data_IF_611616547878
#
_entry.id   IF_611616547878
#
_cell.length_a   1.000
_cell.length_b   1.000
_cell.length_c   1.000
_cell.angle_alpha   90.00
_cell.angle_beta   90.00
_cell.angle_gamma   90.00
#
_symmetry.space_group_name_H-M   'P 1'
#
loop_
_entity.id
_entity.type
_entity.pdbx_description
1 polymer ?
#
# COMPACT_ATOMS: atom_id res chain seq x y z
N UNK A 1 -23.34 4.56 -6.33
CA UNK A 1 -22.36 3.20 -5.33
C UNK A 1 -22.49 2.29 -6.64
N UNK A 2 -22.71 2.34 -8.10
CA UNK A 2 -22.48 1.28 -8.81
C UNK A 2 -21.04 1.48 -9.92
N UNK A 3 -20.32 2.70 -9.63
CA UNK A 3 -19.40 2.97 -10.31
C UNK A 3 -18.43 1.87 -9.63
N UNK A 4 -17.77 2.04 -8.81
CA UNK A 4 -16.89 0.83 -8.20
C UNK A 4 -16.85 -0.90 -9.12
N UNK A 5 -17.88 -0.81 -10.47
CA UNK A 5 -17.58 -2.27 -11.04
C UNK A 5 -16.60 -1.91 -12.12
N UNK A 6 -15.71 -0.68 -12.34
CA UNK A 6 -15.38 -0.42 -13.22
C UNK A 6 -13.96 -0.97 -12.80
N UNK A 7 -13.31 -0.90 -11.61
CA UNK A 7 -12.37 -1.51 -11.06
C UNK A 7 -12.65 -3.21 -11.08
N UNK A 8 -13.06 -3.78 -12.32
CA UNK A 8 -12.53 -5.23 -12.42
C UNK A 8 -10.78 -4.68 -13.01
N UNK A 9 -10.25 -5.11 -11.91
CA UNK A 9 -8.67 -5.77 -11.72
C UNK A 9 -9.12 -6.97 -12.13
N UNK A 10 -8.98 -7.59 -13.56
CA UNK A 10 -8.43 -8.98 -13.75
C UNK A 10 -7.84 -9.78 -12.47
N UNK A 11 -8.43 -10.30 -11.05
CA UNK A 11 -8.25 -10.70 -10.05
C UNK A 11 -7.22 -11.64 -9.95
N UNK A 12 -6.18 -11.51 -10.48
CA UNK A 12 -4.98 -12.74 -10.45
C UNK A 12 -3.87 -11.79 -10.07
N UNK A 13 -3.89 -10.77 -8.96
CA UNK A 13 -2.97 -10.43 -7.75
C UNK A 13 -3.15 -10.50 -6.72
N UNK A 14 -3.86 -11.81 -5.74
CA UNK A 14 -4.52 -11.75 -4.87
C UNK A 14 -4.31 -11.24 -3.45
N UNK A 15 -2.84 -10.05 -3.33
CA UNK A 15 -2.32 -9.87 -2.19
C UNK A 15 -2.16 -8.77 -1.81
N UNK A 16 -2.65 -7.42 -2.79
CA UNK A 16 -2.72 -6.31 -2.27
C UNK A 16 -4.06 -5.35 -2.71
N UNK A 17 -4.74 -4.49 -2.38
CA UNK A 17 -5.50 -3.54 -2.57
C UNK A 17 -4.83 -2.34 -3.47
N UNK A 18 -4.30 -2.01 -4.33
CA UNK A 18 -3.41 -1.18 -4.80
C UNK A 18 -4.03 0.19 -5.26
N UNK A 19 -5.33 0.69 -4.66
CA UNK A 19 -5.80 2.29 -4.47
C UNK A 19 -5.66 2.69 -2.87
N UNK A 20 -5.63 3.56 -3.17
CA UNK A 20 -5.51 4.60 -1.75
C UNK A 20 -6.01 6.26 -2.13
N UNK A 21 -6.93 6.65 -0.93
CA UNK A 21 -7.51 7.95 -1.06
C UNK A 21 -6.66 8.49 -1.08
N UNK A 22 -6.42 9.87 -2.50
CA UNK A 22 -5.61 10.90 -2.40
C UNK A 22 -5.92 11.87 -1.68
N UNK A 23 -7.09 12.36 -1.71
CA UNK A 23 -7.18 13.23 -0.19
C UNK A 23 -6.86 12.72 1.26
N UNK A 24 -6.53 11.55 1.82
CA UNK A 24 -5.74 11.51 2.93
C UNK A 24 -4.16 11.67 2.96
N UNK A 25 -3.67 11.91 1.99
CA UNK A 25 -2.57 12.00 1.45
C UNK A 25 -1.98 13.72 2.15
N UNK A 26 -0.64 12.97 2.50
CA UNK A 26 0.12 14.55 3.60
C UNK A 26 0.88 14.79 2.89
N UNK A 27 0.70 16.12 1.96
CA UNK A 27 2.53 16.82 1.23
C UNK A 27 2.57 15.67 0.05
N UNK A 28 4.00 15.59 0.20
CA UNK A 28 4.22 14.87 -0.49
C UNK A 28 4.36 13.42 -1.31
N UNK A 29 4.24 12.46 -2.12
CA UNK A 29 4.35 11.46 -2.28
C UNK A 29 6.41 11.15 -2.31
N UNK A 30 6.56 10.28 -1.93
CA UNK A 30 8.13 10.19 -1.91
C UNK A 30 7.94 8.08 -2.13
N UNK A 31 8.61 7.74 -3.23
CA UNK A 31 8.92 6.76 -3.58
C UNK A 31 10.50 6.42 -3.05
N UNK A 32 10.10 4.87 -2.69
CA UNK A 32 11.67 4.34 -1.59
C UNK A 32 11.80 2.75 -1.24
N UNK A 33 13.04 2.76 -1.36
CA UNK A 33 12.82 1.20 -0.82
C UNK A 33 12.84 0.82 0.68
N UNK A 34 13.24 0.06 1.31
CA UNK A 34 12.89 -0.53 2.49
C UNK A 34 13.64 0.09 3.49
N UNK A 35 13.17 0.59 4.89
CA UNK A 35 14.61 0.81 5.55
C UNK A 35 14.51 -0.07 6.99
N UNK A 36 15.00 0.11 7.92
CA UNK A 36 15.09 -0.41 9.16
C UNK A 36 14.52 0.18 10.18
N UNK A 37 13.65 -0.31 10.86
CA UNK A 37 12.53 -0.35 11.33
C UNK A 37 11.32 0.74 11.31
N UNK A 38 10.82 0.50 9.91
CA UNK A 38 9.83 0.36 9.34
C UNK A 38 8.57 -0.10 9.69
N UNK A 39 7.34 0.75 9.99
CA UNK A 39 6.26 0.36 10.37
C UNK A 39 4.65 0.57 9.82
N UNK A 40 4.01 0.07 9.53
CA UNK A 40 2.86 0.17 8.60
C UNK A 40 2.03 -0.25 9.74
N UNK A 41 0.73 0.27 9.46
CA UNK A 41 -0.59 -0.10 10.25
C UNK A 41 -1.29 -0.50 9.13
N UNK A 42 -1.65 -1.79 8.39
CA UNK A 42 -2.67 -1.94 7.53
C UNK A 42 -3.86 -1.94 7.72
N UNK A 43 -4.63 -1.60 6.93
CA UNK A 43 -6.20 -1.86 7.01
C UNK A 43 -6.70 -2.71 7.42
N UNK A 44 -7.74 -3.03 8.46
CA UNK A 44 -8.85 -3.68 8.89
C UNK A 44 -7.73 -5.03 10.14
N UNK A 45 -6.56 -4.48 10.00
CA UNK A 45 -5.67 -4.99 11.19
C UNK A 45 -5.48 -4.38 12.64
N UNK A 46 -6.09 -3.55 12.74
CA UNK A 46 -6.07 -2.60 13.88
C UNK A 46 -5.03 -1.92 15.35
N UNK A 47 -3.76 -2.79 14.33
CA UNK A 47 -2.49 -3.08 14.94
C UNK A 47 -1.33 -2.44 13.83
N UNK A 48 -0.12 -1.71 14.62
CA UNK A 48 1.15 -1.23 13.67
C UNK A 48 1.86 -2.62 13.94
N UNK A 49 2.25 -3.15 13.05
CA UNK A 49 3.36 -4.06 12.10
C UNK A 49 4.27 -3.40 12.11
N UNK A 50 5.85 -3.67 12.09
CA UNK A 50 6.73 -3.71 11.65
C UNK A 50 6.70 -4.24 10.31
N UNK A 51 7.26 -3.15 9.46
CA UNK A 51 7.39 -4.07 7.56
C UNK A 51 8.47 -5.48 8.06
N UNK A 52 9.43 -5.72 8.79
CA UNK A 52 10.43 -6.69 8.73
C UNK A 52 9.45 -7.78 8.88
N UNK A 53 8.70 -7.88 9.96
CA UNK A 53 8.10 -9.10 10.40
C UNK A 53 6.93 -9.44 9.33
N UNK A 54 6.32 -8.36 8.80
CA UNK A 54 5.41 -8.60 6.98
C UNK A 54 6.50 -9.38 6.39
N UNK A 55 7.13 -8.67 6.31
CA UNK A 55 8.16 -9.51 4.69
C UNK A 55 8.72 -10.59 5.19
N UNK A 56 8.61 -11.60 6.17
CA UNK A 56 9.40 -12.34 7.40
C UNK A 56 8.22 -13.26 7.19
N UNK A 57 6.75 -12.97 6.86
CA UNK A 57 5.28 -14.29 6.62
C UNK A 57 5.54 -14.33 5.53
N UNK A 58 5.68 -13.47 4.28
CA UNK A 58 5.04 -13.54 3.05
C UNK A 58 6.23 -13.51 1.92
N UNK A 59 7.20 -12.86 2.12
CA UNK A 59 8.18 -12.36 0.77
C UNK A 59 9.62 -13.30 1.16
N UNK A 60 9.99 -13.90 0.16
CA UNK A 60 11.42 -14.17 0.08
C UNK A 60 12.61 -13.66 -0.11
N UNK A 61 13.82 -13.96 0.79
CA UNK A 61 14.54 -12.71 1.02
C UNK A 61 15.13 -11.94 -0.11
N UNK A 62 15.52 -12.58 -0.75
CA UNK A 62 15.67 -11.98 -2.56
C UNK A 62 14.95 -11.15 -3.44
N UNK A 63 13.59 -11.11 -2.60
CA UNK A 63 12.81 -10.06 -3.28
C UNK A 63 12.49 -9.22 -2.72
N UNK A 64 13.48 -8.93 -1.13
CA UNK A 64 12.66 -7.94 -0.34
C UNK A 64 13.00 -6.61 -0.47
N UNK A 65 14.53 -6.23 -1.52
CA UNK A 65 15.17 -5.27 -1.71
C UNK A 65 14.51 -4.39 -2.60
N UNK A 66 14.04 -5.30 -3.59
CA UNK A 66 13.38 -4.85 -4.66
C UNK A 66 12.12 -4.10 -5.07
N UNK A 67 11.46 -4.42 -3.20
CA UNK A 67 10.06 -3.67 -3.42
C UNK A 67 9.54 -2.51 -3.16
N UNK A 68 8.91 -1.78 -3.63
CA UNK A 68 8.32 -0.77 -3.46
C UNK A 68 7.57 -0.10 -2.28
N UNK A 69 8.22 1.11 -2.02
CA UNK A 69 7.75 1.66 -0.58
C UNK A 69 7.17 2.90 -0.98
N UNK A 70 5.80 3.43 -0.92
CA UNK A 70 5.63 4.45 -0.46
C UNK A 70 5.86 5.07 0.62
N UNK A 71 6.31 6.53 0.91
CA UNK A 71 5.95 7.41 2.35
C UNK A 71 5.16 8.61 1.73
N UNK A 72 4.58 9.44 2.71
CA UNK A 72 4.42 10.90 2.92
C UNK A 72 4.96 11.82 3.79
N UNK A 73 5.01 12.84 3.69
CA UNK A 73 5.33 13.99 5.02
C UNK A 73 4.90 13.36 6.44
N UNK A 74 3.55 12.07 6.76
CA UNK A 74 3.78 11.51 8.37
C UNK A 74 4.09 10.25 7.47
N UNK A 75 4.69 9.59 6.88
CA UNK A 75 5.58 8.48 6.77
C UNK A 75 5.01 7.39 5.88
N UNK A 76 5.15 6.28 6.13
CA UNK A 76 4.61 5.00 5.25
C UNK A 76 3.03 4.80 4.59
N UNK A 77 2.97 4.83 3.57
CA UNK A 77 1.43 4.90 3.58
C UNK A 77 1.42 3.57 1.56
N UNK A 78 2.21 3.41 2.04
CA UNK A 78 2.19 1.99 0.94
C UNK A 78 3.26 0.80 0.84
N UNK A 79 2.91 -0.16 0.77
CA UNK A 79 3.96 -1.57 0.86
C UNK A 79 3.84 -2.60 -0.68
N UNK A 80 4.64 -2.93 -1.19
CA UNK A 80 4.65 -3.73 -2.06
C UNK A 80 4.22 -5.38 -1.30
N UNK A 81 3.11 -5.86 -2.22
CA UNK A 81 2.86 -7.01 -1.53
C UNK A 81 1.79 -7.14 -0.15
N UNK A 82 1.88 -6.19 0.07
CA UNK A 82 1.00 -6.06 1.29
C UNK A 82 -0.24 -4.64 1.42
N UNK A 83 -0.30 -3.66 0.55
CA UNK A 83 -0.83 -2.31 0.05
C UNK A 83 -0.91 -1.25 1.04
N UNK A 84 -2.38 -0.60 1.52
CA UNK A 84 -1.59 0.94 1.65
C UNK A 84 -2.28 0.62 3.42
N UNK A 85 -1.53 1.68 3.69
CA UNK A 85 -1.63 1.84 5.62
C UNK A 85 -3.07 2.18 5.54
N UNK A 86 -3.58 2.17 6.69
CA UNK A 86 -5.10 1.87 6.58
C UNK A 86 -5.20 3.72 6.94
N UNK A 87 -4.56 4.72 7.38
CA UNK A 87 -4.97 6.29 6.83
C UNK A 87 -5.26 6.69 5.99
N UNK A 88 -4.67 6.00 4.73
CA UNK A 88 -4.89 6.36 3.15
C UNK A 88 -6.50 5.26 2.59
N UNK A 89 -6.51 4.49 3.54
CA UNK A 89 -7.50 3.83 2.72
C UNK A 89 -8.86 4.19 2.02
N UNK A 90 -9.33 3.77 0.93
CA UNK A 90 -10.49 4.15 0.87
C UNK A 90 -11.73 3.95 1.36
N UNK A 91 -12.49 4.83 1.14
CA UNK A 91 -14.09 4.52 2.14
C UNK A 91 -15.12 5.06 1.41
N UNK A 92 -16.37 5.51 1.59
CA UNK A 92 -17.57 5.70 1.11
C UNK A 92 -17.45 7.17 0.76
N UNK A 93 -16.76 8.04 1.46
CA UNK A 93 -16.62 9.11 0.60
C UNK A 93 -15.54 9.50 0.06
N UNK A 94 -14.34 8.88 -0.74
CA UNK A 94 -13.52 8.80 -1.01
C UNK A 94 -13.76 9.55 -2.54
N UNK A 95 -13.59 10.50 -3.34
CA UNK A 95 -13.57 11.63 -4.65
C UNK A 95 -12.45 10.94 -5.07
N UNK A 96 -11.68 10.52 -4.72
CA UNK A 96 -9.98 11.29 -5.50
C UNK A 96 -9.46 9.84 -5.35
N UNK A 97 -9.12 9.06 -5.82
CA UNK A 97 -8.24 7.94 -6.63
C UNK A 97 -7.06 7.88 -6.44
N UNK A 98 -5.77 7.45 -6.03
CA UNK A 98 -4.58 7.07 -6.31
C UNK A 98 -4.59 5.26 -6.89
N UNK A 99 -4.25 5.05 -8.26
CA UNK A 99 -3.95 3.73 -8.74
C UNK A 99 -2.44 3.55 -8.52
N UNK A 100 -2.19 2.56 -7.92
CA UNK A 100 -0.95 1.78 -8.37
C UNK A 100 -0.08 1.31 -9.31
N UNK A 101 -0.02 1.08 -9.76
CA UNK A 101 0.47 -0.30 -11.28
C UNK A 101 2.00 -0.09 -11.08
N UNK A 102 2.29 -1.37 -10.83
CA UNK A 102 3.98 -1.65 -10.88
C UNK A 102 4.09 -2.60 -11.80
N UNK A 103 4.62 -2.48 -12.77
CA UNK A 103 5.08 -3.26 -14.48
C UNK A 103 6.60 -3.66 -13.66
N UNK A 104 6.79 -5.19 -13.89
CA UNK A 104 7.70 -5.44 -14.22
C UNK A 104 8.78 -5.20 -15.03
N UNK A 105 10.03 -5.08 -15.00
CA UNK A 105 10.43 -4.66 -16.77
C UNK A 105 11.05 -5.84 -17.46
#
# INVERSE_FOLDING_TARGET
LENYGIIKTNINNFFTNPVMDYDKIKGAIYLRNRRDGDKIMLAGRGFTSTVKKLLNEKIPLNKRDTLVFLEDDEGLIFVEGFGPAQRVCCDRSTKRLILIDICDK
#
